data_IF_336529999701
#
_entry.id   IF_336529999701
#
_cell.length_a   1.000
_cell.length_b   1.000
_cell.length_c   1.000
_cell.angle_alpha   90.00
_cell.angle_beta   90.00
_cell.angle_gamma   90.00
#
_symmetry.space_group_name_H-M   'P 1'
#
loop_
_entity.id
_entity.type
_entity.pdbx_description
1 polymer ?
#
# COMPACT_ATOMS: atom_id res chain seq x y z
N UNK A 1 -12.50 5.47 -12.71
CA UNK A 1 -11.41 4.92 -12.01
C UNK A 1 -10.06 5.30 -12.54
N UNK A 2 -9.50 6.15 -12.25
CA UNK A 2 -8.26 6.10 -13.00
C UNK A 2 -7.45 5.30 -12.23
N UNK A 3 -6.87 3.96 -12.61
CA UNK A 3 -6.25 2.99 -12.08
C UNK A 3 -4.24 4.03 -11.78
N UNK A 4 -3.53 4.28 -10.36
CA UNK A 4 -2.34 4.67 -11.09
C UNK A 4 -1.49 3.60 -11.80
N UNK A 5 -0.51 3.62 -12.42
CA UNK A 5 -0.17 2.87 -13.06
C UNK A 5 1.14 2.46 -12.36
N UNK A 6 1.10 0.70 -12.50
CA UNK A 6 1.70 -0.05 -11.44
C UNK A 6 3.44 0.42 -11.88
N UNK A 7 4.19 0.70 -10.74
CA UNK A 7 5.52 1.32 -10.73
C UNK A 7 6.22 0.03 -11.75
N UNK A 8 7.36 0.98 -11.96
CA UNK A 8 8.40 0.11 -12.90
C UNK A 8 9.19 -1.25 -12.21
N UNK A 9 8.78 -2.50 -12.50
CA UNK A 9 9.19 -4.05 -11.99
C UNK A 9 10.70 -3.87 -11.31
N UNK A 10 11.46 -3.04 -11.68
CA UNK A 10 12.65 -2.71 -11.10
C UNK A 10 12.71 -1.56 -10.01
N UNK A 11 11.41 -1.07 -9.51
CA UNK A 11 11.45 -0.46 -8.71
C UNK A 11 11.20 -1.20 -7.18
N UNK A 12 10.25 -2.36 -7.20
CA UNK A 12 10.21 -3.51 -6.32
C UNK A 12 11.21 -3.97 -5.88
N UNK A 13 12.13 -4.18 -7.13
CA UNK A 13 13.49 -5.24 -6.59
C UNK A 13 14.44 -4.60 -5.87
N UNK A 14 14.89 -2.76 -6.40
CA UNK A 14 15.57 -1.72 -5.84
C UNK A 14 15.24 -2.05 -4.49
N UNK A 15 14.05 -1.43 -3.98
CA UNK A 15 13.47 -1.20 -2.19
C UNK A 15 13.87 -2.60 -1.83
N UNK A 16 13.04 -3.77 -2.37
CA UNK A 16 13.58 -5.12 -1.29
C UNK A 16 15.05 -5.17 -1.13
N UNK A 17 15.95 -4.93 -2.00
CA UNK A 17 17.01 -4.98 -1.51
C UNK A 17 18.27 -3.75 -0.82
N UNK A 18 17.55 -3.24 -0.71
CA UNK A 18 17.68 -1.87 0.25
C UNK A 18 17.28 -2.23 1.61
N UNK A 19 15.76 -2.83 1.71
CA UNK A 19 14.99 -2.61 3.10
C UNK A 19 15.20 -4.05 3.74
N UNK A 20 15.41 -5.30 2.95
CA UNK A 20 15.41 -6.55 3.34
C UNK A 20 14.58 -6.92 4.13
N UNK A 21 14.05 -8.41 4.18
CA UNK A 21 12.86 -9.25 4.79
C UNK A 21 12.96 -9.50 5.54
N UNK A 22 12.10 -8.99 6.67
CA UNK A 22 11.81 -10.16 8.37
C UNK A 22 10.44 -9.96 8.43
N UNK A 23 10.43 -11.24 8.27
CA UNK A 23 9.15 -12.03 8.90
C UNK A 23 8.39 -11.48 9.77
N UNK A 24 9.18 -11.60 10.50
CA UNK A 24 8.58 -11.42 12.54
C UNK A 24 8.57 -9.62 12.49
N UNK A 25 7.60 -9.12 13.15
CA UNK A 25 7.53 -7.57 13.99
C UNK A 25 8.74 -7.88 14.66
N UNK A 26 9.49 -6.64 14.67
CA UNK A 26 10.39 -6.42 15.21
C UNK A 26 10.78 -4.80 15.44
N UNK A 27 11.56 -4.21 16.70
CA UNK A 27 11.32 -3.04 16.94
C UNK A 27 12.65 -2.18 16.19
N UNK A 28 12.36 -1.30 15.39
CA UNK A 28 13.28 -0.55 14.81
C UNK A 28 13.94 0.18 15.37
N UNK A 29 15.44 0.90 15.00
CA UNK A 29 16.39 1.83 16.05
C UNK A 29 15.48 3.04 16.62
N UNK A 30 14.34 2.99 16.19
CA UNK A 30 13.27 4.62 16.24
C UNK A 30 12.44 3.95 17.52
N UNK A 31 12.13 2.58 17.77
CA UNK A 31 11.38 1.94 18.61
C UNK A 31 10.12 1.16 18.16
N UNK A 32 9.78 1.88 16.73
CA UNK A 32 8.47 1.39 16.43
C UNK A 32 8.12 0.18 15.86
N UNK A 33 7.44 -0.70 15.78
CA UNK A 33 7.33 -1.80 15.55
C UNK A 33 6.90 -1.89 13.48
N UNK A 34 7.53 -2.65 13.08
CA UNK A 34 8.18 -2.71 11.87
C UNK A 34 8.10 -4.53 11.45
N UNK A 35 7.52 -4.75 10.30
CA UNK A 35 7.63 -6.17 9.77
C UNK A 35 7.64 -5.78 8.04
N UNK A 36 7.92 -7.29 7.30
CA UNK A 36 8.30 -7.30 6.17
C UNK A 36 9.50 -6.64 5.24
N UNK A 37 9.29 -5.90 4.37
CA UNK A 37 10.36 -4.49 4.05
C UNK A 37 10.15 -3.44 4.62
N UNK A 38 10.23 -3.41 5.87
CA UNK A 38 9.86 -2.01 6.65
C UNK A 38 8.62 -1.13 6.62
N UNK A 39 7.82 -2.19 6.63
CA UNK A 39 6.01 -2.02 7.37
C UNK A 39 6.33 -1.42 8.38
N UNK A 40 5.28 0.00 9.08
CA UNK A 40 5.06 0.34 10.42
C UNK A 40 3.66 0.60 10.66
N UNK A 41 2.61 0.29 9.54
CA UNK A 41 1.25 0.72 10.08
C UNK A 41 0.61 -0.10 10.19
N UNK A 42 0.06 0.28 11.87
CA UNK A 42 -0.58 -0.73 12.08
C UNK A 42 -0.17 -2.51 12.70
N UNK A 43 1.20 -2.20 12.82
CA UNK A 43 1.93 -3.73 13.10
C UNK A 43 1.66 -3.63 14.41
N UNK A 44 1.70 -4.92 14.93
CA UNK A 44 2.10 -5.24 16.41
C UNK A 44 2.71 -5.93 16.90
N UNK A 45 3.19 -6.20 18.28
CA UNK A 45 4.08 -7.21 18.74
C UNK A 45 3.51 -8.65 19.01
N UNK A 46 4.65 -9.32 18.25
CA UNK A 46 4.34 -10.90 17.93
C UNK A 46 3.95 -11.16 16.74
N UNK A 47 3.19 -9.78 15.91
CA UNK A 47 2.97 -10.56 14.48
C UNK A 47 4.14 -11.24 13.79
N UNK A 48 3.31 -12.10 12.82
CA UNK A 48 4.51 -12.69 11.84
C UNK A 48 3.40 -12.82 10.38
N UNK A 49 4.26 -12.69 9.28
CA UNK A 49 3.70 -12.84 8.18
C UNK A 49 4.50 -13.42 7.38
N UNK A 50 4.00 -13.74 5.68
CA UNK A 50 4.49 -14.83 4.82
C UNK A 50 5.20 -13.77 4.08
N UNK A 51 6.39 -14.48 3.20
CA UNK A 51 6.73 -13.51 2.11
C UNK A 51 5.91 -12.69 1.43
N UNK A 52 4.69 -13.52 0.57
CA UNK A 52 3.62 -12.58 -0.11
C UNK A 52 2.75 -11.72 0.67
N UNK A 53 2.75 -11.72 1.85
CA UNK A 53 2.00 -11.22 2.80
C UNK A 53 2.98 -9.34 2.87
N UNK A 54 4.10 -9.90 2.95
CA UNK A 54 5.03 -8.54 3.14
C UNK A 54 5.59 -8.14 1.63
N UNK A 55 5.60 -9.24 0.41
CA UNK A 55 5.02 -8.53 -1.25
C UNK A 55 4.12 -7.21 -1.09
N UNK A 56 3.12 -7.91 -0.64
CA UNK A 56 2.07 -7.07 -1.23
C UNK A 56 1.87 -5.52 0.03
N UNK A 57 2.38 -5.37 1.16
CA UNK A 57 2.26 -4.42 1.86
C UNK A 57 3.55 -3.77 1.21
N UNK A 58 4.28 -3.88 0.90
CA UNK A 58 5.10 -3.32 0.37
C UNK A 58 4.83 -2.80 -1.24
N UNK A 59 3.93 -3.16 -2.34
CA UNK A 59 3.34 -2.99 -3.34
C UNK A 59 2.57 -1.16 -2.43
N UNK A 60 1.83 -1.72 -1.56
CA UNK A 60 0.82 -0.88 -1.08
C UNK A 60 1.50 0.63 -0.54
N UNK A 61 2.77 0.41 0.42
CA UNK A 61 3.40 1.71 0.40
C UNK A 61 3.88 2.15 -0.45
N UNK A 62 4.96 1.66 -1.57
CA UNK A 62 4.75 1.78 -2.65
C UNK A 62 4.17 2.50 -3.61
N UNK A 63 3.40 2.25 -3.47
CA UNK A 63 1.88 3.21 -4.10
C UNK A 63 1.66 4.19 -3.61
N UNK A 64 1.32 4.65 -2.53
CA UNK A 64 1.05 5.96 -1.03
C UNK A 64 2.55 6.12 -1.64
N UNK A 65 3.47 5.99 -1.73
CA UNK A 65 4.90 6.58 -1.98
C UNK A 65 4.77 7.50 -3.61
N UNK A 66 4.38 6.44 -4.58
CA UNK A 66 4.24 7.13 -5.70
C UNK A 66 2.93 8.32 -5.70
N UNK A 67 1.99 8.01 -4.98
CA UNK A 67 0.57 9.03 -4.79
C UNK A 67 1.56 10.53 -4.43
N UNK A 68 2.50 11.05 -3.17
CA UNK A 68 2.76 11.55 -2.90
C UNK A 68 3.75 11.93 -3.70
N UNK A 69 4.81 10.97 -4.78
CA UNK A 69 5.51 11.94 -6.02
C UNK A 69 4.56 12.70 -6.60
N UNK A 70 3.35 11.99 -6.88
CA UNK A 70 2.29 12.35 -8.17
C UNK A 70 1.23 13.74 -7.53
N UNK A 71 1.27 14.09 -6.57
CA UNK A 71 0.69 15.52 -5.84
C UNK A 71 2.04 16.42 -5.63
N UNK A 72 3.08 15.70 -6.04
CA UNK A 72 4.61 16.50 -5.72
C UNK A 72 5.17 17.30 -6.76
N UNK A 73 5.14 16.28 -7.71
CA UNK A 73 5.70 16.64 -9.28
C UNK A 73 4.66 17.48 -10.22
N UNK A 74 5.18 18.17 -10.74
CA UNK A 74 4.14 18.82 -12.05
C UNK A 74 4.77 18.77 -13.68
N UNK A 75 5.73 17.80 -13.88
CA UNK A 75 6.43 18.16 -15.19
C UNK A 75 5.74 16.00 -15.28
N UNK A 76 5.99 15.37 -16.66
CA UNK A 76 5.81 14.36 -16.94
C UNK A 76 6.97 13.44 -16.29
N UNK A 77 6.74 12.29 -16.10
CA UNK A 77 7.49 11.35 -15.85
C UNK A 77 7.78 10.09 -16.59
N UNK A 78 8.85 9.45 -16.91
CA UNK A 78 8.66 8.41 -17.01
C UNK A 78 8.67 6.98 -16.25
N UNK A 79 8.25 5.98 -16.33
CA UNK A 79 8.38 5.08 -15.27
C UNK A 79 9.10 4.83 -14.13
N UNK A 80 10.83 4.86 -14.86
CA UNK A 80 11.99 4.97 -14.22
C UNK A 80 12.09 6.02 -13.21
N UNK A 81 12.01 7.25 -13.42
CA UNK A 81 12.14 8.72 -12.68
C UNK A 81 10.86 8.67 -11.96
N UNK A 82 9.52 7.99 -11.90
CA UNK A 82 8.15 7.71 -11.35
C UNK A 82 8.85 6.61 -9.72
N UNK A 83 9.52 5.24 -10.36
CA UNK A 83 10.25 4.56 -9.41
C UNK A 83 10.76 4.95 -8.67
N UNK A 84 11.53 5.99 -8.84
CA UNK A 84 13.60 5.89 -8.24
C UNK A 84 12.58 7.09 -7.08
N UNK A 85 11.84 7.52 -7.66
CA UNK A 85 11.44 8.95 -6.48
C UNK A 85 10.43 8.32 -5.72
N UNK A 86 9.19 7.23 -6.45
CA UNK A 86 8.53 6.19 -5.38
C UNK A 86 9.46 5.76 -4.08
N UNK A 87 10.40 5.45 -4.50
CA UNK A 87 11.96 4.84 -3.67
C UNK A 87 12.16 5.53 -2.30
N UNK A 88 13.01 6.71 -3.26
CA UNK A 88 13.70 8.10 -2.59
C UNK A 88 12.15 8.46 -1.56
N UNK A 89 10.87 8.54 -1.89
CA UNK A 89 9.67 8.94 -0.77
C UNK A 89 9.62 7.57 0.42
N UNK A 90 9.60 6.57 -0.30
CA UNK A 90 9.74 5.27 0.76
C UNK A 90 10.76 5.62 1.84
N UNK A 91 11.85 5.93 1.42
CA UNK A 91 13.08 5.73 2.36
C UNK A 91 12.93 6.66 3.44
N UNK A 92 12.66 8.15 2.83
CA UNK A 92 12.77 9.57 3.27
C UNK A 92 11.41 10.38 3.59
N UNK A 93 10.43 9.82 3.41
CA UNK A 93 9.20 10.53 3.37
C UNK A 93 9.12 11.53 2.60
N UNK A 94 7.88 12.40 2.37
CA UNK A 94 7.12 13.04 1.49
C UNK A 94 7.71 14.46 1.56
N UNK A 95 7.54 14.55 2.98
CA UNK A 95 7.76 16.20 3.26
C UNK A 95 9.23 16.23 3.14
N UNK A 96 10.17 15.54 2.87
CA UNK A 96 11.51 15.58 2.81
C UNK A 96 11.92 16.21 1.37
N UNK A 97 10.82 14.96 0.66
CA UNK A 97 11.00 14.88 -1.13
C UNK A 97 10.43 16.45 -1.16
N UNK A 98 9.09 16.87 -0.69
CA UNK A 98 8.45 18.49 -0.84
C UNK A 98 9.43 19.79 -0.63
N UNK A 99 10.41 19.53 0.03
CA UNK A 99 11.15 20.63 0.57
C UNK A 99 12.91 20.87 -0.01
N UNK A 100 12.89 19.42 -1.29
CA UNK A 100 13.90 18.97 -1.57
C UNK A 100 13.98 20.14 -2.76
N UNK A 101 15.66 20.09 -2.94
CA UNK A 101 16.06 21.07 -4.24
C UNK A 101 15.62 19.96 -5.54
N UNK A 102 16.01 18.67 -5.29
CA UNK A 102 15.49 17.53 -6.26
C UNK A 102 14.04 17.84 -6.76
N UNK A 103 12.78 17.60 -6.21
CA UNK A 103 11.77 18.12 -6.35
C UNK A 103 11.73 19.54 -7.36
N UNK A 104 12.68 20.49 -6.52
CA UNK A 104 12.56 21.83 -7.21
C UNK A 104 13.08 22.13 -8.00
N UNK A 105 14.12 21.29 -8.78
CA UNK A 105 14.92 21.18 -10.20
C UNK A 105 14.14 20.48 -11.16
N UNK A 106 13.23 19.33 -10.39
CA UNK A 106 12.59 18.17 -11.49
C UNK A 106 11.66 19.34 -11.87
N UNK A 107 10.49 20.25 -11.09
CA UNK A 107 9.55 20.33 -11.29
C UNK A 107 10.04 21.86 -12.86
N UNK A 108 11.27 22.25 -12.65
CA UNK A 108 11.65 23.48 -13.56
C UNK A 108 12.10 22.62 -15.13
N UNK A 109 12.08 21.02 -15.04
CA UNK A 109 12.31 20.62 -16.08
C UNK A 109 13.62 20.35 -16.04
N UNK A 110 14.48 20.79 -15.23
CA UNK A 110 16.10 20.28 -15.15
C UNK A 110 16.14 19.00 -14.51
N UNK A 111 15.78 17.69 -15.51
CA UNK A 111 16.13 16.83 -15.11
C UNK A 111 17.50 16.10 -14.68
N UNK A 112 18.84 16.54 -15.38
CA UNK A 112 20.05 16.50 -15.14
C UNK A 112 20.42 16.83 -13.72
N UNK A 113 20.13 17.97 -13.38
CA UNK A 113 20.52 18.81 -12.32
C UNK A 113 19.36 18.23 -10.62
N UNK A 114 18.27 17.67 -11.22
CA UNK A 114 17.40 16.40 -10.41
C UNK A 114 18.20 15.75 -10.28
N UNK A 115 18.60 14.95 -11.02
CA UNK A 115 19.49 13.43 -10.86
C UNK A 115 20.84 13.47 -10.13
N UNK A 116 21.75 15.11 -9.28
CA UNK A 116 22.31 15.05 -9.11
C UNK A 116 22.14 15.41 -8.03
N UNK A 117 20.87 15.92 -7.52
CA UNK A 117 20.46 15.84 -6.25
C UNK A 117 20.50 14.65 -4.93
N UNK A 118 20.37 13.60 -5.83
CA UNK A 118 20.12 12.28 -5.36
C UNK A 118 21.58 11.82 -4.18
N UNK A 119 22.74 12.11 -4.34
CA UNK A 119 23.55 12.25 -3.74
C UNK A 119 24.02 12.87 -2.32
N UNK A 120 22.90 14.03 -2.62
CA UNK A 120 23.07 14.85 -1.00
C UNK A 120 22.37 14.15 -0.43
N UNK A 121 21.67 13.07 -0.24
CA UNK A 121 20.64 12.87 0.69
C UNK A 121 21.39 11.00 1.58
N UNK A 122 22.51 11.50 1.65
CA UNK A 122 22.90 10.42 2.31
C UNK A 122 23.59 10.68 3.83
N UNK A 123 23.15 11.68 4.34
CA UNK A 123 23.44 11.45 5.93
C UNK A 123 22.15 11.43 6.56
N UNK A 124 22.61 10.43 7.88
CA UNK A 124 21.48 10.51 9.24
C UNK A 124 22.45 11.05 10.05
N UNK A 125 21.21 11.67 10.74
CA UNK A 125 21.98 12.45 12.46
C UNK A 125 21.56 10.98 13.89
N UNK A 126 23.10 10.28 13.94
CA UNK A 126 23.38 9.35 14.63
C UNK A 126 23.71 10.29 15.90
N UNK A 127 22.94 9.74 17.09
CA UNK A 127 23.67 10.83 18.81
C UNK A 127 23.63 12.48 18.44
N UNK A 128 23.22 13.18 17.79
CA UNK A 128 23.15 14.85 17.32
C UNK A 128 23.98 14.95 16.45
N UNK A 129 24.54 14.15 15.84
CA UNK A 129 25.59 14.09 14.88
C UNK A 129 25.52 13.93 13.56
N UNK A 130 25.57 14.74 12.38
CA UNK A 130 24.99 14.07 11.28
C UNK A 130 26.46 13.22 10.78
N UNK A 131 26.33 12.11 10.01
CA UNK A 131 27.00 11.47 9.73
C UNK A 131 26.58 10.72 8.58
N UNK A 132 27.40 10.55 7.16
CA UNK A 132 27.78 9.91 6.22
C UNK A 132 27.42 8.88 6.13
N UNK A 133 26.16 8.08 5.73
CA UNK A 133 26.32 6.25 5.51
C UNK A 133 26.55 6.08 4.73
N UNK A 134 27.54 5.27 4.36
CA UNK A 134 27.57 3.81 3.20
C UNK A 134 26.50 3.56 2.46
N UNK A 135 25.44 2.83 3.12
CA UNK A 135 24.58 2.32 2.56
C UNK A 135 23.35 3.52 2.00
N UNK A 136 23.47 4.65 2.34
CA UNK A 136 22.93 5.74 2.05
C UNK A 136 23.52 6.48 0.58
N UNK A 137 24.80 6.06 0.46
CA UNK A 137 25.26 6.13 -0.56
C UNK A 137 24.74 5.76 -2.02
N UNK A 138 25.18 4.29 -1.26
CA UNK A 138 24.17 3.46 -2.47
C UNK A 138 23.64 3.10 -3.04
N UNK A 139 22.53 3.32 -2.10
CA UNK A 139 21.32 3.41 -2.13
C UNK A 139 20.44 4.63 -3.53
N UNK A 140 21.50 5.74 -3.17
CA UNK A 140 21.31 6.82 -3.79
C UNK A 140 21.81 7.20 -5.46
N UNK A 141 22.71 6.12 -5.33
CA UNK A 141 23.70 6.17 -6.50
C UNK A 141 22.48 4.75 -7.16
N UNK A 142 22.29 4.03 -6.78
CA UNK A 142 21.09 2.90 -7.32
C UNK A 142 19.48 4.06 -8.02
N UNK A 143 19.21 4.80 -7.04
CA UNK A 143 18.48 5.17 -7.09
C UNK A 143 18.30 6.73 -8.35
N UNK A 144 19.84 6.95 -8.37
CA UNK A 144 20.06 8.17 -9.18
C UNK A 144 20.15 7.19 -10.76
N UNK A 145 20.26 6.06 -10.76
CA UNK A 145 20.68 5.62 -12.53
C UNK A 145 19.71 4.71 -12.66
N UNK A 146 18.41 4.35 -11.93
CA UNK A 146 16.84 4.24 -11.75
C UNK A 146 16.13 5.29 -12.62
N UNK A 147 16.32 6.68 -12.14
CA UNK A 147 16.14 7.74 -12.54
C UNK A 147 16.36 8.17 -13.84
N UNK A 148 17.89 7.70 -14.02
CA UNK A 148 18.35 8.04 -15.72
C UNK A 148 17.83 6.99 -16.64
N UNK A 149 17.28 6.12 -16.17
CA UNK A 149 16.59 4.93 -17.11
C UNK A 149 17.86 3.68 -17.11
N UNK A 150 18.93 3.75 -16.31
CA UNK A 150 19.59 3.00 -15.99
C UNK A 150 19.24 1.44 -14.92
N UNK A 151 20.34 0.44 -15.10
CA UNK A 151 20.18 -0.53 -14.30
C UNK A 151 20.69 -0.36 -13.27
N UNK A 152 19.99 -0.60 -12.07
CA UNK A 152 20.28 0.19 -10.79
C UNK A 152 21.60 -0.85 -9.81
N UNK A 153 21.21 -1.77 -10.57
CA UNK A 153 22.17 -3.02 -10.24
C UNK A 153 23.46 -2.53 -10.41
N UNK A 154 23.70 -2.08 -11.20
CA UNK A 154 25.39 -1.49 -11.94
C UNK A 154 26.11 -0.81 -10.54
N UNK A 155 24.95 0.45 -9.89
CA UNK A 155 25.59 1.51 -8.99
C UNK A 155 25.74 0.73 -7.39
N UNK A 156 25.55 -1.05 -7.44
CA UNK A 156 25.93 -1.43 -6.27
C UNK A 156 27.34 -2.11 -6.53
N UNK A 157 28.50 -1.85 -5.58
CA UNK A 157 29.34 -1.92 -5.74
C UNK A 157 29.96 -3.53 -5.40
N UNK A 158 30.83 -4.87 -6.48
CA UNK A 158 30.82 -5.54 -6.26
C UNK A 158 31.40 -6.25 -5.05
N UNK A 159 30.57 -7.49 -4.58
CA UNK A 159 30.46 -8.07 -3.06
C UNK A 159 30.06 -7.17 -1.86
N UNK A 160 29.57 -6.14 -2.19
CA UNK A 160 28.37 -5.17 -1.36
C UNK A 160 27.41 -6.06 -0.94
N UNK A 161 27.10 -6.67 0.60
CA UNK A 161 25.98 -7.13 1.23
C UNK A 161 24.98 -6.18 1.38
N UNK A 162 23.36 -6.74 0.79
CA UNK A 162 22.83 -6.16 1.25
C UNK A 162 22.51 -5.27 2.45
N UNK A 163 23.03 -3.80 2.75
CA UNK A 163 23.13 -3.49 3.98
C UNK A 163 21.46 -2.69 4.42
N UNK A 164 20.44 -3.28 5.13
CA UNK A 164 19.69 -2.93 4.73
C UNK A 164 19.38 -1.48 5.57
N UNK A 165 19.11 -0.38 4.94
CA UNK A 165 19.12 0.85 5.63
C UNK A 165 17.49 1.39 6.03
N UNK A 166 17.63 1.43 7.22
CA UNK A 166 16.35 1.83 8.18
C UNK A 166 16.13 3.26 7.30
N UNK A 167 14.83 3.09 7.04
CA UNK A 167 13.48 4.01 6.94
C UNK A 167 13.76 5.22 7.89
N UNK A 168 13.53 6.28 7.28
CA UNK A 168 13.81 7.38 8.42
C UNK A 168 11.65 7.29 8.29
N UNK A 169 11.43 6.67 9.61
CA UNK A 169 10.32 6.75 10.46
C UNK A 169 9.65 7.95 10.56
N UNK A 170 8.85 8.34 9.61
CA UNK A 170 8.06 9.38 10.02
C UNK A 170 7.16 9.48 11.77
N UNK A 171 8.08 10.63 12.13
CA UNK A 171 6.90 10.65 13.31
C UNK A 171 5.32 10.30 13.36
N UNK A 172 5.03 8.92 14.15
CA UNK A 172 3.59 9.47 13.68
C UNK A 172 2.76 11.06 14.51
N UNK A 173 2.05 11.54 14.31
CA UNK A 173 1.39 12.48 15.21
C UNK A 173 1.56 12.33 16.43
N UNK A 174 1.39 12.91 16.88
CA UNK A 174 1.80 13.10 18.41
C UNK A 174 0.73 13.67 18.82
N UNK A 175 -0.19 12.23 19.80
CA UNK A 175 -1.71 12.45 20.32
C UNK A 175 -1.54 13.62 21.00
N UNK A 176 -2.52 14.65 19.88
CA UNK A 176 -2.70 15.67 21.09
C UNK A 176 -3.11 15.69 22.39
N UNK A 177 -2.67 16.07 23.31
CA UNK A 177 -3.04 15.63 24.73
C UNK A 177 -4.60 16.16 24.84
N UNK A 178 -5.66 15.28 24.40
CA UNK A 178 -6.90 14.94 25.01
C UNK A 178 -7.08 15.54 26.50
N UNK A 179 -7.56 16.65 26.19
CA UNK A 179 -8.00 17.67 27.71
C UNK A 179 -9.16 16.83 28.26
N UNK A 180 -9.07 16.17 28.95
CA UNK A 180 -9.85 15.65 30.34
C UNK A 180 -11.10 16.81 30.75
N UNK A 181 -12.01 16.30 30.29
CA UNK A 181 -13.56 16.09 30.90
C UNK A 181 -14.71 15.81 30.24
N UNK A 182 -15.22 14.62 30.47
CA UNK A 182 -16.45 13.87 30.53
C UNK A 182 -16.57 12.63 30.75
N UNK A 183 -17.71 12.48 31.80
CA UNK A 183 -17.73 11.04 32.49
C UNK A 183 -17.71 9.61 31.08
N UNK A 184 -17.30 8.85 31.76
CA UNK A 184 -17.63 7.16 31.54
C UNK A 184 -19.48 6.58 31.03
N UNK A 185 -19.26 6.61 30.19
CA UNK A 185 -20.65 5.64 29.96
C UNK A 185 -20.31 4.46 29.45
N UNK A 186 -20.15 3.39 30.23
CA UNK A 186 -19.66 2.13 30.59
C UNK A 186 -21.00 1.48 30.00
N UNK A 187 -21.40 0.87 28.79
CA UNK A 187 -21.92 0.42 28.10
C UNK A 187 -21.39 -0.45 26.91
N UNK A 188 -21.49 -1.89 26.85
CA UNK A 188 -21.37 -2.79 25.49
C UNK A 188 -22.41 -2.26 24.47
N UNK A 189 -21.78 -1.69 23.54
CA UNK A 189 -22.75 -1.77 22.79
C UNK A 189 -22.40 -1.27 21.35
N UNK A 190 -23.19 -2.89 20.41
CA UNK A 190 -22.50 -3.33 18.76
C UNK A 190 -23.07 -1.81 18.51
N UNK A 191 -22.43 -1.23 17.53
CA UNK A 191 -22.69 -0.42 16.93
C UNK A 191 -22.95 -1.20 15.73
N UNK A 192 -24.45 -1.31 15.45
CA UNK A 192 -25.37 -1.30 14.21
C UNK A 192 -25.55 0.18 13.50
N UNK A 193 -25.89 -0.33 12.22
CA UNK A 193 -25.73 0.70 10.77
C UNK A 193 -26.80 2.09 11.14
N UNK A 194 -27.53 1.80 12.05
CA UNK A 194 -28.34 3.17 12.84
C UNK A 194 -27.71 3.61 13.95
N UNK A 195 -27.05 3.64 14.44
CA UNK A 195 -26.32 4.26 15.36
C UNK A 195 -25.64 5.21 15.25
N UNK A 196 -25.20 4.97 13.95
CA UNK A 196 -24.25 6.72 13.52
C UNK A 196 -25.10 7.44 12.65
N UNK A 197 -26.07 7.37 12.01
CA UNK A 197 -27.62 8.46 12.11
C UNK A 197 -27.50 9.36 13.06
N UNK A 198 -27.82 8.63 14.89
CA UNK A 198 -27.73 9.49 15.68
C UNK A 198 -26.71 10.62 15.86
N UNK A 199 -25.92 10.23 15.83
CA UNK A 199 -24.32 10.81 16.06
C UNK A 199 -24.43 12.46 15.16
N UNK A 200 -25.22 12.54 13.73
CA UNK A 200 -24.73 13.33 12.93
C UNK A 200 -25.85 14.36 13.24
N UNK A 201 -26.79 14.13 13.99
CA UNK A 201 -27.86 14.97 14.41
C UNK A 201 -27.32 15.91 15.73
N UNK A 202 -26.76 15.51 16.33
CA UNK A 202 -25.97 15.93 17.80
C UNK A 202 -24.94 16.69 17.59
N UNK A 203 -24.36 17.14 16.52
CA UNK A 203 -23.21 18.09 15.96
C UNK A 203 -23.84 18.94 15.21
N UNK A 204 -24.70 19.19 14.78
CA UNK A 204 -25.22 20.17 14.27
C UNK A 204 -23.89 20.68 12.82
N UNK A 205 -24.68 22.08 12.08
CA UNK A 205 -23.72 22.11 10.58
C UNK A 205 -22.93 23.60 11.05
N UNK A 206 -21.76 22.81 11.70
CA UNK A 206 -20.65 23.57 11.61
C UNK A 206 -18.98 23.04 11.43
N UNK A 207 -18.29 23.64 10.44
CA UNK A 207 -17.24 23.65 10.24
C UNK A 207 -16.64 22.50 9.34
N UNK A 208 -15.68 22.28 8.68
CA UNK A 208 -15.06 21.56 7.77
C UNK A 208 -14.48 20.49 8.56
N UNK A 209 -15.25 19.87 9.35
CA UNK A 209 -14.87 18.70 10.36
C UNK A 209 -16.26 17.94 10.48
N UNK A 210 -17.19 18.61 9.99
CA UNK A 210 -18.53 18.04 9.80
C UNK A 210 -18.77 17.40 8.56
N UNK A 211 -18.11 18.05 7.22
CA UNK A 211 -17.91 17.61 5.94
C UNK A 211 -17.07 16.15 5.68
N UNK A 212 -16.13 16.41 6.73
CA UNK A 212 -15.05 15.53 6.81
C UNK A 212 -15.69 14.58 7.23
N UNK A 213 -16.58 13.93 8.20
CA UNK A 213 -17.11 13.61 9.09
C UNK A 213 -18.47 12.84 7.92
N UNK A 214 -19.37 13.26 7.58
CA UNK A 214 -20.11 12.76 6.54
C UNK A 214 -19.48 12.19 5.16
N UNK A 215 -18.28 12.91 4.83
CA UNK A 215 -17.57 12.08 3.73
C UNK A 215 -16.95 10.49 3.88
N UNK A 216 -16.64 10.22 5.02
CA UNK A 216 -16.25 9.39 5.96
C UNK A 216 -17.34 8.02 6.25
N UNK A 217 -18.19 8.78 6.69
CA UNK A 217 -19.96 8.32 6.78
C UNK A 217 -20.29 7.50 5.36
N UNK A 218 -20.45 8.12 4.46
CA UNK A 218 -20.69 7.81 3.00
C UNK A 218 -19.52 6.89 2.78
N UNK A 219 -18.56 6.80 2.29
CA UNK A 219 -17.76 6.00 1.79
C UNK A 219 -17.39 4.73 3.03
N UNK A 220 -18.08 4.87 4.35
CA UNK A 220 -18.06 3.40 4.90
C UNK A 220 -19.06 2.92 4.39
N UNK A 221 -20.62 3.62 4.56
CA UNK A 221 -21.88 3.03 3.55
C UNK A 221 -21.49 2.53 2.30
N UNK A 222 -20.97 3.25 1.67
CA UNK A 222 -20.24 2.65 0.20
C UNK A 222 -20.11 1.26 0.26
N UNK A 223 -18.48 1.40 1.24
CA UNK A 223 -18.26 -0.16 1.49
C UNK A 223 -19.07 -1.45 1.65
N UNK A 224 -20.29 -0.78 2.84
CA UNK A 224 -20.59 -1.37 3.69
C UNK A 224 -21.65 -2.17 2.06
N UNK A 225 -22.20 -1.18 1.37
CA UNK A 225 -23.02 -1.36 0.38
C UNK A 225 -22.81 -2.58 -0.69
N UNK A 226 -21.33 -2.69 -0.91
CA UNK A 226 -20.49 -3.29 -1.69
C UNK A 226 -20.57 -4.68 -1.54
N UNK A 227 -19.89 -4.62 0.17
CA UNK A 227 -19.52 -5.92 0.45
C UNK A 227 -21.04 -6.39 0.88
N UNK A 228 -22.42 -6.04 0.84
CA UNK A 228 -23.86 -6.70 0.77
C UNK A 228 -24.07 -7.15 -0.40
N UNK A 229 -23.89 -6.33 -1.30
CA UNK A 229 -23.88 -6.45 -2.88
C UNK A 229 -23.11 -7.99 -3.26
N UNK A 230 -21.64 -7.85 -2.88
CA UNK A 230 -20.59 -9.16 -3.09
C UNK A 230 -21.15 -10.50 -2.31
N UNK A 231 -21.79 -9.92 -1.04
CA UNK A 231 -23.06 -11.62 -0.31
C UNK A 231 -24.07 -11.79 -0.90
N UNK A 232 -24.66 -10.72 -1.83
CA UNK A 232 -26.08 -11.14 -2.62
C UNK A 232 -25.57 -11.99 -3.95
N UNK A 233 -24.64 -11.96 -4.23
CA UNK A 233 -24.10 -12.48 -5.25
C UNK A 233 -23.38 -14.07 -5.41
N UNK A 234 -22.79 -14.22 -4.12
CA UNK A 234 -22.33 -15.27 -3.02
C UNK A 234 -23.42 -16.23 -3.28
N UNK A 235 -24.57 -15.76 -2.53
CA UNK A 235 -25.72 -15.87 -2.13
C UNK A 235 -26.72 -16.58 -3.70
N UNK A 236 -26.54 -15.76 -4.64
CA UNK A 236 -27.51 -16.13 -5.88
C UNK A 236 -26.38 -17.51 -6.29
N UNK A 237 -25.56 -17.46 -6.37
CA UNK A 237 -24.43 -18.02 -6.69
C UNK A 237 -24.57 -19.48 -6.56
N UNK A 238 -24.40 -19.36 -5.40
CA UNK A 238 -24.60 -21.11 -4.44
C UNK A 238 -26.53 -21.74 -4.80
N UNK A 239 -27.29 -20.77 -4.91
CA UNK A 239 -28.46 -20.90 -5.08
C UNK A 239 -28.32 -21.93 -6.93
N UNK A 240 -27.80 -20.93 -7.47
CA UNK A 240 -27.40 -21.44 -8.52
C UNK A 240 -26.89 -22.83 -8.97
N UNK A 241 -25.81 -23.10 -8.44
CA UNK A 241 -25.07 -24.52 -8.03
C UNK A 241 -25.78 -25.54 -7.45
N UNK A 242 -26.64 -25.26 -6.27
CA UNK A 242 -27.93 -26.03 -5.69
C UNK A 242 -28.90 -26.68 -6.49
N UNK A 243 -29.46 -25.68 -7.46
CA UNK A 243 -30.00 -26.08 -8.26
C UNK A 243 -29.98 -26.82 -9.36
N UNK A 244 -28.51 -26.52 -10.01
CA UNK A 244 -27.90 -27.21 -11.48
C UNK A 244 -27.45 -28.84 -10.52
N UNK A 245 -27.24 -28.88 -9.59
CA UNK A 245 -27.01 -30.48 -8.88
C UNK A 245 -28.29 -31.19 -8.30
N UNK A 246 -29.76 -30.37 -8.30
CA UNK A 246 -30.85 -30.76 -8.06
C UNK A 246 -31.67 -31.09 -9.42
N UNK A 247 -30.85 -30.49 -10.41
CA UNK A 247 -31.39 -31.30 -11.93
C UNK A 247 -30.52 -31.95 -12.38
N UNK A 248 -29.48 -32.15 -12.01
CA UNK A 248 -28.44 -33.58 -12.58
C UNK A 248 -28.97 -34.67 -12.02
N UNK A 249 -29.49 -34.23 -10.72
CA UNK A 249 -29.93 -35.69 -9.79
C UNK A 249 -31.65 -36.03 -10.18
N UNK A 250 -32.29 -35.16 -10.90
CA UNK A 250 -33.83 -35.76 -11.22
C UNK A 250 -33.09 -36.42 -12.56
N UNK A 251 -32.37 -36.30 -13.20
CA UNK A 251 -32.08 -36.78 -14.32
C UNK A 251 -31.21 -38.36 -14.69
N UNK A 252 -31.54 -38.91 -13.29
CA UNK A 252 -31.31 -39.90 -13.22
C UNK A 252 -29.58 -40.42 -13.25
N UNK A 253 -28.75 -39.34 -13.59
CA UNK A 253 -27.37 -39.92 -13.56
C UNK A 253 -27.47 -40.21 -12.17
N UNK A 254 -26.40 -41.73 -12.29
CA UNK A 254 -25.50 -42.60 -11.07
C UNK A 254 -24.95 -41.98 -10.22
N UNK A 255 -23.92 -42.25 -9.59
CA UNK A 255 -23.58 -41.54 -7.99
C UNK A 255 -21.70 -40.97 -8.92
N UNK A 256 -21.66 -41.56 -9.93
CA UNK A 256 -20.75 -41.11 -10.78
C UNK A 256 -20.22 -39.88 -11.44
N UNK A 257 -21.23 -39.29 -11.74
CA UNK A 257 -21.60 -37.90 -12.55
C UNK A 257 -21.75 -36.36 -11.54
N UNK A 258 -22.27 -36.74 -10.39
CA UNK A 258 -22.58 -35.85 -9.39
C UNK A 258 -21.03 -35.29 -8.40
N UNK A 259 -19.53 -36.30 -8.32
CA UNK A 259 -18.67 -36.23 -8.24
C UNK A 259 -17.93 -35.42 -8.74
N UNK A 260 -17.93 -35.28 -10.25
CA UNK A 260 -17.33 -34.62 -11.55
C UNK A 260 -17.57 -33.28 -11.40
N UNK A 261 -19.26 -32.44 -11.51
CA UNK A 261 -19.63 -31.58 -11.21
C UNK A 261 -18.94 -30.84 -10.14
N UNK A 262 -19.02 -31.35 -8.80
CA UNK A 262 -18.41 -30.44 -7.74
C UNK A 262 -17.54 -30.17 -7.62
N UNK A 263 -16.33 -31.47 -8.29
CA UNK A 263 -14.97 -30.56 -8.80
C UNK A 263 -14.72 -29.87 -9.76
N UNK A 264 -15.01 -29.93 -11.17
CA UNK A 264 -14.72 -29.36 -12.11
C UNK A 264 -15.59 -28.25 -12.21
N UNK A 265 -16.85 -27.71 -11.70
CA UNK A 265 -17.56 -26.84 -12.34
C UNK A 265 -17.16 -25.05 -11.17
N UNK A 266 -16.59 -25.60 -10.59
CA UNK A 266 -16.07 -24.09 -9.87
C UNK A 266 -14.91 -23.42 -10.64
N UNK A 267 -13.97 -24.63 -11.20
CA UNK A 267 -13.12 -24.34 -12.14
C UNK A 267 -13.29 -23.77 -13.39
N UNK A 268 -14.16 -24.58 -14.03
CA UNK A 268 -14.59 -24.20 -15.63
C UNK A 268 -15.57 -22.55 -15.55
N UNK A 269 -16.15 -22.56 -14.77
CA UNK A 269 -16.89 -21.02 -14.33
C UNK A 269 -16.04 -19.79 -13.78
N UNK A 270 -14.81 -20.23 -12.68
CA UNK A 270 -13.75 -19.21 -12.64
C UNK A 270 -13.16 -18.82 -14.16
N UNK A 271 -12.43 -20.09 -14.82
CA UNK A 271 -11.83 -20.05 -16.02
C UNK A 271 -12.84 -18.78 -17.37
N UNK A 272 -13.84 -18.98 -17.18
CA UNK A 272 -14.52 -18.77 -18.48
C UNK A 272 -14.96 -17.48 -18.06
N UNK A 273 -15.05 -16.78 -17.09
CA UNK A 273 -14.75 -15.60 -16.56
C UNK A 273 -14.03 -14.38 -16.54
N UNK A 274 -12.88 -15.35 -16.60
CA UNK A 274 -11.02 -14.95 -16.39
C UNK A 274 -10.82 -15.15 -18.17
N UNK A 275 -11.51 -15.78 -18.93
CA UNK A 275 -11.22 -15.98 -20.08
C UNK A 275 -12.10 -14.79 -20.92
N UNK A 276 -13.21 -14.62 -20.89
CA UNK A 276 -14.04 -13.80 -21.31
C UNK A 276 -13.68 -12.22 -21.03
N UNK A 277 -13.37 -11.59 -19.83
CA UNK A 277 -12.54 -10.33 -19.19
C UNK A 277 -10.74 -10.44 -19.90
N UNK A 278 -10.47 -11.33 -20.71
CA UNK A 278 -9.26 -11.28 -21.12
C UNK A 278 -9.33 -10.69 -22.91
N UNK A 279 -10.72 -11.83 -23.03
CA UNK A 279 -11.28 -11.53 -24.82
C UNK A 279 -11.63 -10.33 -25.06
N UNK A 280 -12.20 -9.37 -23.64
CA UNK A 280 -12.79 -8.16 -24.38
C UNK A 280 -11.42 -6.99 -24.13
N UNK A 281 -10.42 -7.26 -23.44
CA UNK A 281 -9.60 -6.81 -23.53
C UNK A 281 -8.19 -6.84 -24.88
N UNK A 282 -8.55 -7.02 -25.90
CA UNK A 282 -7.74 -6.75 -27.27
C UNK A 282 -8.85 -6.24 -28.13
#
# INVERSE_FOLDING_TARGET
>A
MSTIPALHPDTTGLVQYFEGLKLAAYRCPAGVWTIGYGHTKGVRDGETITKAVAERLLASDLAAAADDVAKLVTVPLTDAQRGALASFVFNLGAANFKGSTLRRLLNKGDIEGAAGQFERWVYATIKGKKEKLPGLVTRRAAEEALFRGGDWRAAIPAGAAPAPVAQKVEAAPVPVPLIRSAPALAGTATLTLGGIAGLIDALGPAGELGAQAIGLAQQVQGTAAQVQAVAEQVATAQGQVAGAVAAVQAIGAGPSLSSLLLGGGLLLTLGLQVWERLRASR
#
